data_IF_646336750216
#
_entry.id   IF_646336750216
#
_cell.length_a   1.000
_cell.length_b   1.000
_cell.length_c   1.000
_cell.angle_alpha   90.00
_cell.angle_beta   90.00
_cell.angle_gamma   90.00
#
_symmetry.space_group_name_H-M   'P 1'
#
loop_
_entity.id
_entity.type
_entity.pdbx_description
1 polymer ?
#
# COMPACT_ATOMS: atom_id res chain seq x y z
N UNK A 1 11.46 -6.70 -22.76
CA UNK A 1 11.24 -7.30 -21.59
C UNK A 1 10.70 -6.22 -20.56
N UNK A 2 9.64 -6.78 -20.17
CA UNK A 2 8.82 -5.89 -19.04
C UNK A 2 9.75 -5.90 -17.60
N UNK A 3 9.80 -4.33 -18.05
CA UNK A 3 11.12 -4.09 -16.72
C UNK A 3 10.00 -4.45 -15.14
N UNK A 4 10.60 -4.65 -14.56
CA UNK A 4 10.44 -5.15 -13.62
C UNK A 4 9.73 -4.14 -11.55
N UNK A 5 8.60 -4.32 -11.93
CA UNK A 5 7.77 -3.46 -11.46
C UNK A 5 7.95 -3.80 -9.61
N UNK A 6 8.48 -2.36 -9.59
CA UNK A 6 8.54 -2.42 -7.79
C UNK A 6 7.10 -2.35 -7.38
N UNK A 7 6.81 -2.73 -6.13
CA UNK A 7 5.53 -3.13 -5.53
C UNK A 7 5.82 -2.84 -3.85
N UNK A 8 5.44 -1.99 -3.02
CA UNK A 8 5.60 -2.00 -1.50
C UNK A 8 4.70 -2.84 -1.02
N UNK A 9 4.92 -3.66 -0.29
CA UNK A 9 4.26 -4.26 0.76
C UNK A 9 4.47 -3.72 2.00
N UNK A 10 3.35 -3.80 2.89
CA UNK A 10 2.98 -2.83 3.87
C UNK A 10 2.82 -4.52 4.54
N UNK A 11 3.68 -4.70 5.73
CA UNK A 11 3.21 -5.83 6.63
C UNK A 11 3.00 -5.11 8.05
N UNK A 12 1.88 -5.35 8.41
CA UNK A 12 1.61 -4.85 10.22
C UNK A 12 2.38 -5.94 11.00
N UNK A 13 2.68 -5.69 11.93
CA UNK A 13 3.72 -6.29 13.04
C UNK A 13 2.48 -6.93 14.07
N UNK A 14 3.09 -7.44 15.12
CA UNK A 14 1.74 -7.88 16.57
C UNK A 14 0.53 -6.27 16.73
N UNK A 15 -0.52 -6.91 16.02
CA UNK A 15 -1.60 -6.25 16.64
C UNK A 15 -2.14 -6.60 18.01
N UNK A 16 -1.91 -6.05 19.12
CA UNK A 16 -2.50 -6.26 20.51
C UNK A 16 -3.56 -6.02 20.26
N UNK A 17 -4.28 -6.29 19.55
CA UNK A 17 -5.81 -6.02 19.48
C UNK A 17 -6.61 -7.49 19.01
N UNK A 18 -7.09 -8.42 19.86
CA UNK A 18 -7.45 -9.66 19.85
C UNK A 18 -8.57 -9.42 19.06
N UNK A 19 -8.43 -10.60 17.55
CA UNK A 19 -9.35 -10.55 16.24
C UNK A 19 -10.04 -9.29 16.28
N UNK A 20 -10.85 -8.78 16.52
CA UNK A 20 -12.44 -8.09 17.04
C UNK A 20 -12.40 -6.52 15.76
N UNK A 21 -10.75 -6.75 15.89
CA UNK A 21 -10.62 -5.07 15.17
C UNK A 21 -9.91 -5.35 14.16
N UNK A 22 -9.46 -6.40 13.41
CA UNK A 22 -8.61 -6.67 12.28
C UNK A 22 -9.67 -5.83 11.09
N UNK A 23 -10.19 -6.17 10.53
CA UNK A 23 -11.14 -5.96 9.57
C UNK A 23 -11.55 -4.37 9.56
N UNK A 24 -12.12 -3.83 10.45
CA UNK A 24 -11.93 -2.13 10.90
C UNK A 24 -10.84 -1.72 10.22
N UNK A 25 -9.63 -2.03 11.48
CA UNK A 25 -8.16 -1.79 10.83
C UNK A 25 -7.99 -1.85 9.91
N UNK A 26 -7.68 -2.61 8.94
CA UNK A 26 -7.26 -2.72 7.86
C UNK A 26 -7.94 -2.61 6.76
N UNK A 27 -9.19 -1.99 6.90
CA UNK A 27 -10.08 -1.17 6.23
C UNK A 27 -9.89 0.51 5.96
N UNK A 28 -9.59 0.57 7.63
CA UNK A 28 -8.62 2.17 7.85
C UNK A 28 -7.54 2.44 6.80
N UNK A 29 -6.70 1.35 6.96
CA UNK A 29 -5.07 1.48 6.82
C UNK A 29 -5.04 1.54 4.95
N UNK A 30 -5.93 0.75 4.45
CA UNK A 30 -6.36 0.94 3.08
C UNK A 30 -6.82 2.02 2.74
N UNK A 31 -7.55 2.92 3.52
CA UNK A 31 -7.90 4.45 3.04
C UNK A 31 -6.74 5.23 3.54
N UNK A 32 -5.75 5.15 3.81
CA UNK A 32 -4.72 5.77 4.55
C UNK A 32 -3.73 5.62 3.39
N UNK A 33 -3.47 4.74 3.00
CA UNK A 33 -2.80 3.83 1.89
C UNK A 33 -2.71 4.76 0.87
N UNK A 34 -4.30 4.12 0.15
CA UNK A 34 -4.48 4.83 -1.18
C UNK A 34 -4.44 6.90 -1.19
N UNK A 35 -4.71 7.23 0.24
CA UNK A 35 -4.82 8.74 0.32
C UNK A 35 -3.44 9.25 -0.19
N UNK A 36 -2.43 8.54 1.12
CA UNK A 36 -0.96 9.32 0.79
C UNK A 36 -0.34 8.96 -0.58
N UNK A 37 -0.80 8.33 -1.82
CA UNK A 37 -0.20 8.41 -2.80
C UNK A 37 -1.38 8.66 -4.27
N UNK A 38 -2.59 9.40 -3.78
CA UNK A 38 -3.23 9.36 -4.47
C UNK A 38 -2.69 10.51 -5.68
N UNK A 39 -1.84 11.60 -5.61
CA UNK A 39 -1.27 12.81 -6.35
C UNK A 39 -0.10 12.22 -6.79
N UNK A 40 0.77 10.74 -6.63
CA UNK A 40 1.73 10.11 -7.24
C UNK A 40 1.06 9.20 -8.77
N UNK A 41 0.66 9.22 -8.95
CA UNK A 41 -0.42 8.44 -10.52
C UNK A 41 -1.39 7.80 -10.01
N UNK A 42 -1.45 6.24 -10.68
CA UNK A 42 -2.47 5.47 -10.37
C UNK A 42 -2.00 4.45 -9.60
N UNK A 43 -1.63 4.10 -8.20
CA UNK A 43 -1.69 3.22 -7.80
C UNK A 43 -2.93 1.72 -7.07
N UNK A 44 -2.69 0.92 -7.26
CA UNK A 44 -3.71 -0.16 -6.59
C UNK A 44 -3.37 -0.20 -5.62
N UNK A 45 -3.77 -0.10 -4.43
CA UNK A 45 -3.84 -0.60 -2.79
C UNK A 45 -4.93 -2.16 -2.69
N UNK A 46 -4.37 -2.81 -2.32
CA UNK A 46 -5.74 -4.14 -2.28
C UNK A 46 -4.73 -5.16 -0.99
N UNK A 47 -5.31 -5.96 -0.64
CA UNK A 47 -5.01 -6.66 0.57
C UNK A 47 -5.06 -8.50 -0.20
N UNK A 48 -3.85 -8.86 -0.09
CA UNK A 48 -3.82 -10.27 -0.09
C UNK A 48 -2.68 -10.79 1.16
N UNK A 49 -3.61 -12.07 1.16
CA UNK A 49 -2.46 -13.70 2.49
C UNK A 49 -2.40 -12.45 3.49
N UNK A 50 -2.78 -11.32 4.20
CA UNK A 50 -2.50 -10.72 5.83
C UNK A 50 -1.70 -9.23 5.21
N UNK A 51 -1.41 -9.53 3.63
CA UNK A 51 -0.40 -7.97 3.42
C UNK A 51 -1.29 -7.32 2.74
N UNK A 52 -0.85 -5.53 2.68
CA UNK A 52 -1.34 -4.48 2.24
C UNK A 52 -0.14 -4.29 1.25
N UNK A 53 -0.81 -4.36 -0.55
CA UNK A 53 0.39 -4.46 -1.40
C UNK A 53 -0.76 -2.65 -1.93
N UNK A 54 0.60 -2.12 -2.73
CA UNK A 54 0.77 -0.62 -3.28
C UNK A 54 1.56 -0.99 -4.41
N UNK A 55 0.69 -0.94 -5.55
CA UNK A 55 1.26 -1.51 -6.69
C UNK A 55 0.88 -0.61 -8.35
N UNK A 56 1.97 0.23 -8.35
CA UNK A 56 1.86 1.02 -9.64
C UNK A 56 1.29 0.13 -10.62
N UNK A 57 -0.05 1.48 -11.26
CA UNK A 57 -0.19 1.04 -12.80
C UNK A 57 -0.42 1.43 -13.58
N UNK A 58 0.61 3.24 -13.95
CA UNK A 58 0.87 3.54 -15.14
C UNK A 58 2.28 3.29 -14.79
N UNK A 59 2.84 4.59 -15.98
CA UNK A 59 4.32 4.82 -15.69
C UNK A 59 4.86 6.25 -14.92
N UNK A 60 3.62 6.81 -14.57
CA UNK A 60 3.67 8.44 -13.66
C UNK A 60 3.71 7.25 -12.03
N UNK A 61 2.92 6.46 -11.60
CA UNK A 61 3.62 5.61 -10.65
C UNK A 61 4.25 4.93 -10.51
N UNK A 62 4.62 4.11 -11.56
CA UNK A 62 6.34 3.77 -11.64
C UNK A 62 7.41 4.53 -11.03
N UNK A 63 7.41 5.71 -11.85
CA UNK A 63 8.65 6.61 -11.61
C UNK A 63 8.26 7.14 -10.02
N UNK A 64 7.38 7.60 -9.65
CA UNK A 64 7.21 7.97 -8.25
C UNK A 64 7.22 7.01 -7.01
N UNK A 65 7.52 5.61 -7.50
CA UNK A 65 7.62 4.67 -6.26
C UNK A 65 8.42 4.53 -5.52
N UNK A 66 9.49 5.60 -5.24
CA UNK A 66 9.77 5.93 -4.11
C UNK A 66 9.39 6.92 -3.29
N UNK A 67 9.17 8.06 -3.80
CA UNK A 67 8.32 9.11 -3.13
C UNK A 67 6.83 8.32 -2.25
N UNK A 68 6.22 7.14 -3.07
CA UNK A 68 5.10 6.75 -2.47
C UNK A 68 5.38 6.02 -1.19
N UNK A 69 6.68 5.27 -1.26
CA UNK A 69 7.43 4.59 -0.26
C UNK A 69 7.30 5.50 0.81
N UNK A 70 8.34 6.28 0.38
CA UNK A 70 8.55 7.17 1.70
C UNK A 70 7.20 7.99 2.21
N UNK A 71 6.49 7.85 1.87
CA UNK A 71 4.67 8.43 2.09
C UNK A 71 3.73 7.42 3.20
N UNK A 72 4.50 6.13 2.60
CA UNK A 72 3.38 4.96 3.34
C UNK A 72 4.47 4.16 4.25
N UNK A 73 5.31 4.67 4.23
CA UNK A 73 6.48 4.23 5.52
C UNK A 73 5.69 5.09 7.13
N UNK A 74 5.09 5.81 6.92
CA UNK A 74 5.11 7.27 8.40
C UNK A 74 3.40 6.32 8.97
#
# INVERSE_FOLDING_TARGET
>A
MDKMKEVILCYQGEMALKGLNRASFESTLSKILRYRVKDLGKFQVYKAQSLMYVEPRDECAEQMTDEAYDRVRK
#
